data_IF_337012831869
#
_entry.id   IF_337012831869
#
_cell.length_a   1.000
_cell.length_b   1.000
_cell.length_c   1.000
_cell.angle_alpha   90.00
_cell.angle_beta   90.00
_cell.angle_gamma   90.00
#
_symmetry.space_group_name_H-M   'P 1'
#
loop_
_entity.id
_entity.type
_entity.pdbx_description
1 polymer ?
#
# COMPACT_ATOMS: atom_id res chain seq x y z
N UNK A 1 5.81 -13.30 -25.01
CA UNK A 1 6.82 -12.21 -24.60
C UNK A 1 6.75 -11.17 -24.99
N UNK A 2 6.49 -10.01 -24.60
CA UNK A 2 6.77 -8.86 -25.08
C UNK A 2 7.73 -8.18 -24.90
N UNK A 3 8.61 -8.21 -26.02
CA UNK A 3 9.87 -7.66 -25.73
C UNK A 3 10.34 -6.30 -25.61
N UNK A 4 9.21 -5.53 -25.02
CA UNK A 4 9.20 -4.00 -24.54
C UNK A 4 8.84 -4.08 -23.24
N UNK A 5 8.22 -5.55 -22.23
CA UNK A 5 8.48 -5.29 -20.87
C UNK A 5 9.58 -5.06 -20.49
N UNK A 6 9.54 -3.61 -20.15
CA UNK A 6 10.53 -3.07 -18.87
C UNK A 6 10.44 -4.07 -17.96
N UNK A 7 11.65 -4.22 -17.24
CA UNK A 7 11.81 -4.86 -15.93
C UNK A 7 11.08 -4.34 -14.92
N UNK A 8 9.86 -5.09 -14.25
CA UNK A 8 9.17 -4.27 -13.09
C UNK A 8 10.19 -3.55 -12.12
N UNK A 9 9.87 -2.42 -11.78
CA UNK A 9 10.65 -1.08 -10.88
C UNK A 9 9.86 -1.65 -9.33
N UNK A 10 11.14 -2.65 -9.25
CA UNK A 10 10.89 -3.02 -7.85
C UNK A 10 12.08 -2.47 -6.49
N UNK A 11 12.01 -1.71 -5.56
CA UNK A 11 13.16 -0.79 -5.38
C UNK A 11 12.74 -1.34 -3.61
N UNK A 12 14.61 -1.79 -2.90
CA UNK A 12 15.02 -1.57 -1.79
C UNK A 12 15.68 -3.10 -1.86
N UNK A 13 15.94 -3.62 -0.67
CA UNK A 13 16.84 -4.52 -0.33
C UNK A 13 16.07 -6.47 -0.85
N UNK A 14 16.75 -7.38 -1.20
CA UNK A 14 16.09 -8.54 -2.09
C UNK A 14 14.73 -8.90 -1.12
N UNK A 15 14.80 -8.78 0.08
CA UNK A 15 13.67 -9.52 1.10
C UNK A 15 12.51 -8.80 0.59
N UNK A 16 12.59 -6.99 0.43
CA UNK A 16 11.48 -6.27 0.19
C UNK A 16 11.32 -6.51 -1.32
N UNK A 17 12.36 -7.22 -1.95
CA UNK A 17 11.92 -7.34 -3.74
C UNK A 17 11.30 -8.53 -4.02
N UNK A 18 11.52 -9.65 -3.09
CA UNK A 18 10.79 -10.76 -2.87
C UNK A 18 9.88 -10.54 -2.15
N UNK A 19 9.66 -9.99 -1.68
CA UNK A 19 7.75 -9.81 -0.90
C UNK A 19 7.08 -9.01 -1.67
N UNK A 20 7.59 -7.82 -2.74
CA UNK A 20 6.86 -7.55 -3.76
C UNK A 20 6.52 -8.40 -4.62
N UNK A 21 7.46 -9.42 -4.95
CA UNK A 21 7.53 -9.94 -6.37
C UNK A 21 6.56 -11.38 -6.01
N UNK A 22 6.03 -11.79 -4.61
CA UNK A 22 5.07 -12.46 -4.13
C UNK A 22 3.56 -11.73 -3.79
N UNK A 23 3.41 -10.62 -3.34
CA UNK A 23 2.50 -9.84 -3.68
C UNK A 23 1.33 -9.43 -4.87
N UNK A 24 2.61 -8.93 -5.98
CA UNK A 24 2.13 -9.03 -7.37
C UNK A 24 1.52 -10.20 -8.31
N UNK A 25 2.60 -11.43 -7.81
CA UNK A 25 1.91 -12.78 -7.99
C UNK A 25 0.60 -13.38 -7.54
N UNK A 26 0.57 -12.78 -5.85
CA UNK A 26 -0.79 -13.26 -5.71
C UNK A 26 -1.88 -12.33 -6.45
N UNK A 27 -1.64 -11.48 -6.15
CA UNK A 27 -2.53 -10.30 -6.78
C UNK A 27 -3.32 -10.64 -8.20
N UNK A 28 -2.15 -11.42 -9.27
CA UNK A 28 -3.06 -11.82 -10.43
C UNK A 28 -3.70 -12.57 -10.00
N UNK A 29 -4.07 -13.60 -9.25
CA UNK A 29 -5.62 -14.38 -8.61
C UNK A 29 -6.33 -13.80 -8.54
N UNK A 30 -6.14 -12.51 -7.19
CA UNK A 30 -7.27 -12.34 -6.47
C UNK A 30 -7.70 -10.96 -7.08
N UNK A 31 -7.02 -10.25 -8.30
CA UNK A 31 -7.32 -9.29 -9.40
C UNK A 31 -9.26 -9.22 -9.07
N UNK A 32 -9.66 -9.93 -9.42
CA UNK A 32 -11.21 -9.76 -9.94
C UNK A 32 -11.99 -9.95 -8.85
N UNK A 33 -11.68 -10.37 -7.33
CA UNK A 33 -12.66 -10.71 -6.07
C UNK A 33 -12.47 -9.02 -5.51
N UNK A 34 -13.57 -8.48 -5.40
CA UNK A 34 -13.58 -7.12 -5.27
C UNK A 34 -12.96 -6.86 -3.40
N UNK A 35 -13.22 -8.15 -2.60
CA UNK A 35 -12.63 -8.83 -1.28
C UNK A 35 -11.31 -8.14 -1.44
N UNK A 36 -10.58 -8.19 -1.89
CA UNK A 36 -8.61 -7.63 -1.69
C UNK A 36 -8.49 -6.40 -2.72
N UNK A 37 -7.46 -5.64 -2.28
CA UNK A 37 -7.29 -4.61 -3.49
C UNK A 37 -5.26 -5.20 -3.10
N UNK A 38 -4.86 -4.87 -4.19
CA UNK A 38 -3.50 -4.73 -4.15
C UNK A 38 -3.03 -3.58 -3.25
N UNK A 39 -2.05 -3.82 -2.14
CA UNK A 39 -1.71 -2.44 -0.97
C UNK A 39 -0.42 -2.77 -1.33
N UNK A 40 0.47 -2.61 -2.99
CA UNK A 40 1.45 -2.03 -3.37
C UNK A 40 2.00 -3.51 -3.11
N UNK A 41 2.47 -3.65 -1.96
CA UNK A 41 3.72 -4.59 -1.40
C UNK A 41 2.68 -5.87 -0.81
N UNK A 42 1.73 -5.87 -0.50
CA UNK A 42 0.89 -7.17 0.16
C UNK A 42 -0.33 -7.42 -0.19
N UNK A 43 -1.27 -7.75 -0.20
CA UNK A 43 -2.82 -8.15 -0.56
C UNK A 43 -3.51 -7.76 0.60
N UNK A 44 -4.28 -6.36 0.75
CA UNK A 44 -5.29 -5.97 1.62
C UNK A 44 -6.48 -6.70 1.77
N UNK A 45 -7.25 -7.17 2.75
CA UNK A 45 -8.44 -7.52 2.41
C UNK A 45 -9.10 -6.58 3.24
N UNK A 46 -10.38 -5.78 1.79
CA UNK A 46 -10.95 -4.73 2.18
C UNK A 46 -12.53 -5.09 2.40
N UNK A 47 -12.90 -6.09 2.51
CA UNK A 47 -14.43 -6.98 3.29
C UNK A 47 -13.81 -7.96 4.37
N UNK A 48 -13.96 -7.30 5.43
CA UNK A 48 -13.40 -8.32 6.44
C UNK A 48 -14.94 -8.94 6.94
N UNK A 49 -14.61 -10.56 7.21
CA UNK A 49 -16.18 -11.22 7.37
C UNK A 49 -15.30 -11.78 8.92
N UNK A 50 -15.89 -12.98 9.51
CA UNK A 50 -16.28 -14.40 10.36
C UNK A 50 -14.41 -14.48 10.20
N UNK A 51 -14.48 -15.17 8.82
CA UNK A 51 -13.03 -15.85 8.25
C UNK A 51 -12.17 -14.72 8.20
N UNK A 52 -11.96 -13.52 8.50
CA UNK A 52 -10.67 -12.65 8.41
C UNK A 52 -9.55 -13.27 9.33
N UNK A 53 -9.58 -13.87 10.40
CA UNK A 53 -8.31 -14.09 10.76
C UNK A 53 -7.45 -15.24 9.72
N UNK A 54 -8.46 -15.90 9.48
CA UNK A 54 -7.54 -17.31 8.53
C UNK A 54 -7.29 -16.54 6.97
N UNK A 55 -8.17 -15.97 6.70
CA UNK A 55 -7.48 -15.23 5.66
C UNK A 55 -6.55 -14.27 5.31
N UNK A 56 -6.30 -13.60 6.46
CA UNK A 56 -4.76 -12.84 6.95
C UNK A 56 -3.72 -13.79 7.26
N UNK A 57 -4.08 -14.58 7.94
CA UNK A 57 -2.85 -16.00 8.60
C UNK A 57 -2.43 -16.57 7.29
N UNK A 58 -3.54 -17.32 6.37
CA UNK A 58 -3.01 -17.49 4.45
C UNK A 58 -2.18 -16.43 4.02
N UNK A 59 -2.52 -15.21 3.61
CA UNK A 59 -2.01 -14.51 2.81
C UNK A 59 -0.48 -13.70 3.49
N UNK A 60 -0.93 -13.87 4.75
CA UNK A 60 0.45 -13.43 5.68
C UNK A 60 1.80 -14.47 5.36
N UNK A 61 1.07 -16.04 5.49
CA UNK A 61 2.14 -17.09 5.21
C UNK A 61 2.42 -17.37 3.73
N UNK A 62 1.40 -16.91 2.75
CA UNK A 62 2.57 -16.80 1.39
C UNK A 62 3.19 -15.53 1.05
N UNK A 63 2.74 -14.07 1.45
CA UNK A 63 3.38 -12.86 1.03
C UNK A 63 4.49 -12.91 1.54
N UNK A 64 4.16 -13.02 3.24
CA UNK A 64 4.89 -12.21 4.44
C UNK A 64 4.39 -11.31 5.27
N UNK A 65 3.03 -10.96 4.95
CA UNK A 65 2.70 -9.74 5.57
C UNK A 65 0.83 -9.74 4.27
N UNK A 66 0.01 -9.56 5.88
CA UNK A 66 -1.60 -9.39 5.47
C UNK A 66 -1.88 -8.05 5.73
N UNK A 67 -2.77 -7.48 5.16
CA UNK A 67 -3.74 -6.18 5.88
C UNK A 67 -5.11 -6.24 6.03
N UNK A 68 -5.89 -5.57 6.65
CA UNK A 68 -7.17 -5.76 7.09
C UNK A 68 -7.65 -4.18 6.76
N UNK A 69 -8.23 -3.84 5.85
CA UNK A 69 -9.26 -2.60 6.06
C UNK A 69 -10.43 -2.80 5.91
N UNK A 70 -10.82 -1.55 7.06
CA UNK A 70 -12.49 -1.59 6.91
C UNK A 70 -12.86 -2.44 8.27
N UNK A 71 -12.17 -2.63 9.00
CA UNK A 71 -12.74 -3.52 9.85
C UNK A 71 -12.94 -2.79 11.07
N UNK A 72 -14.31 -2.89 11.72
CA UNK A 72 -14.90 -2.28 12.48
C UNK A 72 -14.19 -2.30 13.73
N UNK A 73 -13.98 -1.14 14.26
CA UNK A 73 -12.92 -1.08 15.66
C UNK A 73 -12.99 -2.00 16.88
N UNK A 74 -14.42 -1.93 17.29
CA UNK A 74 -15.19 -3.14 18.08
C UNK A 74 -14.30 -4.48 17.84
N UNK A 75 -14.13 -4.84 17.03
CA UNK A 75 -13.95 -6.60 16.67
C UNK A 75 -11.94 -6.32 16.09
N UNK A 76 -11.25 -5.42 16.28
CA UNK A 76 -9.63 -5.24 16.17
C UNK A 76 -9.33 -6.21 17.63
N UNK A 77 -9.36 -5.61 18.68
CA UNK A 77 -8.85 -6.77 19.85
C UNK A 77 -8.94 -8.14 19.49
N UNK A 78 -9.81 -8.77 19.34
CA UNK A 78 -10.55 -9.58 19.07
C UNK A 78 -9.59 -10.19 18.01
N UNK A 79 -9.37 -10.20 16.96
CA UNK A 79 -8.79 -10.03 15.96
C UNK A 79 -7.72 -10.55 16.11
N UNK A 80 -6.74 -9.30 16.93
CA UNK A 80 -5.46 -9.11 17.16
C UNK A 80 -4.95 -10.20 17.91
N UNK A 81 -5.82 -10.59 19.19
CA UNK A 81 -5.88 -12.32 20.27
C UNK A 81 -5.41 -13.37 19.26
N UNK A 82 -6.90 -13.28 18.43
CA UNK A 82 -6.60 -14.57 17.09
C UNK A 82 -5.29 -14.80 16.74
N UNK A 83 -4.87 -13.90 15.83
CA UNK A 83 -3.67 -13.69 14.76
C UNK A 83 -2.62 -13.81 16.06
N UNK A 84 -2.46 -13.34 17.18
CA UNK A 84 -1.09 -13.31 17.82
C UNK A 84 -1.18 -14.98 18.65
N UNK A 85 -2.49 -15.50 19.13
CA UNK A 85 -2.39 -17.25 19.31
C UNK A 85 -1.82 -17.98 18.18
N UNK A 86 -1.63 -17.27 16.97
CA UNK A 86 -1.72 -18.14 15.95
C UNK A 86 0.31 -17.97 16.17
N UNK A 87 0.31 -17.21 16.41
CA UNK A 87 2.33 -16.33 16.47
C UNK A 87 2.62 -15.09 15.27
N UNK A 88 1.56 -14.54 14.94
CA UNK A 88 1.53 -13.46 14.23
C UNK A 88 2.18 -12.47 14.91
N UNK A 89 2.61 -11.46 14.53
CA UNK A 89 3.11 -10.47 15.16
C UNK A 89 2.10 -9.22 14.59
N UNK A 90 1.33 -8.67 15.37
CA UNK A 90 0.01 -7.67 14.63
C UNK A 90 0.43 -6.31 15.05
N UNK A 91 -0.19 -5.28 14.47
CA UNK A 91 -0.02 -4.00 14.54
C UNK A 91 -1.40 -3.28 13.97
N UNK A 92 -1.96 -1.85 14.54
CA UNK A 92 -2.77 -1.23 14.05
C UNK A 92 -2.74 0.12 13.55
N UNK A 93 -3.03 0.56 12.28
CA UNK A 93 -3.34 2.14 12.19
C UNK A 93 -4.60 2.35 12.40
N UNK A 94 -5.03 3.23 12.72
CA UNK A 94 -6.26 4.26 12.78
C UNK A 94 -6.40 4.87 11.82
N UNK A 95 -7.06 4.89 10.70
CA UNK A 95 -7.50 6.10 9.55
C UNK A 95 -8.69 6.70 9.85
N UNK A 96 -8.22 8.12 10.25
CA UNK A 96 -9.40 8.98 10.31
C UNK A 96 -9.67 9.81 9.34
N UNK A 97 -10.74 9.66 8.77
CA UNK A 97 -11.30 10.03 7.34
C UNK A 97 -12.00 11.30 7.63
N UNK A 98 -11.54 12.34 6.85
CA UNK A 98 -12.54 13.79 6.94
C UNK A 98 -13.46 13.24 5.67
N UNK A 99 -14.87 14.10 6.14
CA UNK A 99 -15.96 14.24 5.09
C UNK A 99 -15.44 15.33 4.05
N UNK A 100 -16.70 15.47 3.73
CA UNK A 100 -16.13 16.96 2.65
C UNK A 100 -16.49 17.87 3.39
N UNK A 101 -16.64 18.41 4.57
CA UNK A 101 -16.19 19.56 5.05
C UNK A 101 -15.14 19.83 6.02
N UNK A 102 -14.32 18.77 6.38
CA UNK A 102 -13.08 18.62 5.93
C UNK A 102 -12.11 18.92 5.10
N UNK A 103 -12.09 18.47 3.76
CA UNK A 103 -12.01 18.60 2.20
C UNK A 103 -12.23 20.18 2.05
N UNK A 104 -13.31 20.76 2.45
CA UNK A 104 -13.37 22.63 2.09
C UNK A 104 -12.61 23.55 2.94
N UNK A 105 -12.38 22.57 4.93
CA UNK A 105 -11.57 23.38 5.27
C UNK A 105 -10.29 23.56 4.83
N UNK A 106 -9.62 22.32 4.28
CA UNK A 106 -7.97 22.02 3.82
C UNK A 106 -7.87 22.98 2.84
N UNK A 107 -8.89 22.68 1.83
CA UNK A 107 -8.84 23.94 0.73
C UNK A 107 -8.55 25.41 0.42
N UNK A 108 -9.79 26.02 2.07
CA UNK A 108 -9.80 27.16 1.99
C UNK A 108 -8.22 27.50 3.04
N UNK A 109 -7.62 26.75 3.89
CA UNK A 109 -6.33 26.89 4.63
C UNK A 109 -5.23 26.93 3.66
N UNK A 110 -5.42 26.13 2.67
CA UNK A 110 -4.56 26.00 1.40
C UNK A 110 -4.57 27.49 0.05
N UNK A 111 -5.43 28.42 -0.12
CA UNK A 111 -5.59 29.17 -0.37
C UNK A 111 -5.07 30.43 -0.04
N UNK A 112 -4.69 30.77 1.89
CA UNK A 112 -3.92 31.53 1.95
C UNK A 112 -2.48 30.89 2.29
N UNK A 113 -1.81 30.01 1.84
CA UNK A 113 -0.54 29.76 2.16
C UNK A 113 -0.27 29.28 0.60
N UNK A 114 1.10 30.40 0.18
CA UNK A 114 2.09 29.66 -0.84
C UNK A 114 3.36 28.88 -0.65
N UNK A 115 3.69 28.22 -1.27
CA UNK A 115 4.68 27.21 -1.25
C UNK A 115 6.08 28.04 -1.18
N UNK A 116 7.18 27.55 -0.40
CA UNK A 116 8.50 28.28 -0.31
C UNK A 116 8.72 28.50 -2.01
N UNK A 117 9.60 29.61 -2.43
CA UNK A 117 9.83 29.74 -3.93
C UNK A 117 11.23 28.79 -4.39
N UNK A 118 11.68 27.79 -3.53
CA UNK A 118 12.36 27.03 -3.65
C UNK A 118 11.76 25.77 -3.58
N UNK A 119 10.63 25.72 -3.27
CA UNK A 119 9.90 24.13 -3.35
C UNK A 119 8.83 24.08 -4.53
N UNK A 120 8.89 22.87 -5.67
CA UNK A 120 8.22 22.64 -6.43
C UNK A 120 6.81 21.49 -5.87
N UNK A 121 6.09 21.11 -6.76
CA UNK A 121 5.16 19.90 -6.42
C UNK A 121 5.01 19.20 -8.32
N UNK A 122 5.54 18.02 -8.14
CA UNK A 122 5.54 17.35 -8.56
C UNK A 122 4.68 15.76 -8.89
N UNK A 123 3.93 16.01 -9.77
CA UNK A 123 3.20 14.53 -9.87
C UNK A 123 3.68 13.34 -10.18
N UNK A 124 4.13 12.03 -9.92
CA UNK A 124 4.13 11.19 -10.48
C UNK A 124 3.03 10.81 -11.10
N UNK A 125 3.32 10.11 -12.46
CA UNK A 125 2.69 9.13 -13.04
C UNK A 125 2.90 8.35 -14.27
N UNK A 126 2.13 7.90 -15.04
CA UNK A 126 2.51 6.65 -16.46
C UNK A 126 3.54 7.12 -17.14
N UNK A 127 4.04 8.46 -17.68
CA UNK A 127 4.83 8.82 -18.43
C UNK A 127 6.02 9.53 -18.19
N UNK A 128 5.86 9.55 -16.09
CA UNK A 128 7.29 10.35 -15.87
C UNK A 128 8.43 9.39 -15.74
N UNK A 129 9.42 10.50 -15.94
CA UNK A 129 10.66 9.56 -16.18
C UNK A 129 11.50 8.22 -14.98
N UNK A 130 12.26 7.65 -15.17
CA UNK A 130 12.64 6.05 -14.32
C UNK A 130 12.78 6.91 -13.28
N UNK A 131 14.33 7.75 -13.26
CA UNK A 131 15.23 8.45 -12.43
C UNK A 131 14.19 9.23 -11.58
N UNK A 132 13.54 9.95 -12.08
CA UNK A 132 12.35 10.68 -11.39
C UNK A 132 11.47 9.59 -10.29
N UNK A 133 10.91 8.37 -10.78
CA UNK A 133 10.17 7.31 -10.01
C UNK A 133 11.28 6.80 -8.61
N UNK A 134 12.60 5.98 -9.55
CA UNK A 134 13.74 5.92 -8.64
C UNK A 134 14.22 6.97 -7.63
N UNK A 135 13.92 8.18 -7.60
CA UNK A 135 14.84 9.28 -6.91
C UNK A 135 13.55 9.19 -5.33
N UNK A 136 12.20 8.93 -6.05
CA UNK A 136 10.91 9.10 -4.87
C UNK A 136 10.83 7.92 -4.18
N UNK A 137 11.27 6.78 -4.58
CA UNK A 137 11.48 5.77 -4.11
C UNK A 137 13.24 5.65 -3.08
N UNK A 138 14.16 6.13 -3.49
CA UNK A 138 15.15 6.40 -2.13
C UNK A 138 15.11 7.41 -1.58
N UNK A 139 13.87 8.95 -1.53
CA UNK A 139 13.30 9.41 -0.48
C UNK A 139 12.84 8.09 0.55
N UNK A 140 11.39 7.51 0.08
CA UNK A 140 10.80 6.61 0.84
C UNK A 140 11.66 5.83 1.62
N UNK A 141 13.36 5.23 0.97
CA UNK A 141 14.10 4.31 2.04
C UNK A 141 14.89 5.25 2.85
N UNK A 142 15.52 6.45 2.61
CA UNK A 142 15.68 7.40 3.18
C UNK A 142 14.48 7.46 4.58
N UNK A 143 14.07 7.92 4.43
CA UNK A 143 12.44 8.33 5.43
C UNK A 143 12.48 6.99 6.47
N UNK A 144 12.87 5.25 6.10
CA UNK A 144 12.42 4.09 6.42
C UNK A 144 11.41 3.52 5.89
N UNK A 145 10.59 4.36 4.66
CA UNK A 145 9.01 3.54 4.79
C UNK A 145 9.72 3.15 2.89
N UNK A 146 9.15 2.21 3.34
CA UNK A 146 9.14 0.49 1.83
C UNK A 146 8.23 1.31 0.82
N UNK A 147 9.32 1.28 -0.45
CA UNK A 147 8.13 2.38 -1.45
C UNK A 147 7.84 1.36 -2.29
N UNK A 148 6.88 1.20 -2.79
CA UNK A 148 5.85 0.67 -3.17
C UNK A 148 6.49 0.13 -4.87
N UNK A 149 6.51 -0.52 -5.41
CA UNK A 149 6.34 -0.96 -7.25
C UNK A 149 6.26 0.15 -7.71
N UNK A 150 6.69 0.59 -8.81
CA UNK A 150 6.70 1.73 -9.84
C UNK A 150 5.16 1.26 -10.59
N UNK A 151 5.07 0.83 -10.93
CA UNK A 151 3.65 0.84 -11.19
C UNK A 151 2.58 1.20 -10.53
N UNK A 152 2.91 1.31 -9.17
CA UNK A 152 2.01 1.68 -8.31
C UNK A 152 2.14 3.26 -8.11
N UNK A 153 3.41 3.49 -7.76
CA UNK A 153 3.94 5.17 -8.09
C UNK A 153 3.51 5.68 -8.96
N UNK A 154 3.41 5.28 -10.04
CA UNK A 154 2.75 5.70 -11.53
C UNK A 154 1.61 5.76 -11.81
N UNK A 155 0.48 5.57 -10.84
CA UNK A 155 -1.22 4.51 -10.76
C UNK A 155 -1.48 3.97 -11.61
N UNK A 156 -0.12 2.72 -12.23
CA UNK A 156 -0.97 1.92 -13.05
C UNK A 156 -1.63 0.94 -12.74
N UNK A 157 -1.02 0.26 -11.16
CA UNK A 157 -1.46 -0.76 -10.65
C UNK A 157 -2.70 -1.07 -10.25
N UNK A 158 -3.82 -0.94 -11.14
CA UNK A 158 -5.33 -1.28 -11.34
C UNK A 158 -5.50 -2.63 -11.87
#
# INVERSE_FOLDING_TARGET
MDENAHPPELFGPDGSVALMRRGAALWTLLRDNPRYAFYGRAIALCDPREDTADVLAAIAGLVGAAVANFLPKARADALFADLEGRGFTTDRHEHFWGGAAAHEASRRLLRDHALPADLSVVALGGDSPRPLVAEAAALCQACGVRPPPGATLRGLAN
#
